data_IF_585220657865
#
_entry.id   IF_585220657865
#
_cell.length_a   1.000
_cell.length_b   1.000
_cell.length_c   1.000
_cell.angle_alpha   90.00
_cell.angle_beta   90.00
_cell.angle_gamma   90.00
#
_symmetry.space_group_name_H-M   'P 1'
#
loop_
_entity.id
_entity.type
_entity.pdbx_description
1 polymer ?
#
# COMPACT_ATOMS: atom_id res chain seq x y z
N UNK A 1 54.12 10.74 -1.47
CA UNK A 1 52.95 12.55 -1.14
C UNK A 1 51.43 11.97 -1.07
N UNK A 2 50.78 11.80 -0.17
CA UNK A 2 49.45 12.01 0.27
C UNK A 2 48.76 12.76 -0.19
N UNK A 3 47.88 13.46 -1.05
CA UNK A 3 46.79 14.44 -1.10
C UNK A 3 45.50 14.06 -0.77
N UNK A 4 44.98 13.94 0.70
CA UNK A 4 43.54 14.21 0.32
C UNK A 4 42.86 15.04 1.06
N UNK A 5 41.72 15.02 -0.23
CA UNK A 5 40.95 16.21 -0.31
C UNK A 5 39.53 15.64 0.37
N UNK A 6 39.36 16.29 1.33
CA UNK A 6 38.00 16.30 2.20
C UNK A 6 37.46 17.38 1.54
N UNK A 7 36.57 17.17 0.86
CA UNK A 7 35.05 18.07 0.49
C UNK A 7 34.10 17.89 1.92
N UNK A 8 33.74 18.71 2.34
CA UNK A 8 33.05 19.52 3.07
C UNK A 8 31.76 19.41 2.60
N UNK A 9 30.71 18.87 3.19
CA UNK A 9 28.98 18.52 2.25
C UNK A 9 27.96 19.32 3.40
N UNK A 10 28.66 20.55 4.60
CA UNK A 10 27.95 20.85 5.47
C UNK A 10 27.26 22.38 4.74
N UNK A 11 27.04 22.75 3.65
CA UNK A 11 26.60 24.06 2.88
C UNK A 11 25.43 24.08 2.36
N UNK A 12 24.61 22.79 2.05
CA UNK A 12 23.66 23.20 1.17
C UNK A 12 22.31 23.67 1.61
N UNK A 13 22.18 23.39 3.19
CA UNK A 13 20.97 23.82 4.01
C UNK A 13 20.81 25.05 4.76
N UNK A 14 21.84 26.24 4.29
CA UNK A 14 21.37 27.27 5.34
C UNK A 14 21.33 28.21 4.25
N UNK A 15 19.89 29.16 4.93
CA UNK A 15 19.55 30.52 4.18
C UNK A 15 18.58 30.40 2.65
N UNK A 16 16.83 30.43 3.33
CA UNK A 16 16.16 31.30 2.55
C UNK A 16 15.22 31.22 3.44
N UNK A 17 15.12 31.37 4.59
CA UNK A 17 13.55 32.04 5.06
C UNK A 17 13.27 33.51 4.63
N UNK A 18 12.10 33.36 3.76
CA UNK A 18 11.83 34.86 3.52
C UNK A 18 10.78 35.17 4.76
N UNK A 19 11.35 35.93 5.35
CA UNK A 19 10.25 36.92 6.13
C UNK A 19 8.89 36.91 5.57
N UNK A 20 7.96 37.31 6.72
CA UNK A 20 6.78 36.94 6.92
C UNK A 20 5.67 37.93 5.94
N UNK A 21 5.43 37.66 4.82
CA UNK A 21 3.83 37.70 4.54
C UNK A 21 2.84 36.99 4.67
N UNK A 22 1.99 37.67 5.60
CA UNK A 22 0.45 36.49 5.75
C UNK A 22 0.18 36.93 4.50
N UNK A 23 0.35 35.85 3.42
CA UNK A 23 -0.83 35.28 2.30
C UNK A 23 -2.19 35.34 3.06
N UNK A 24 -3.00 35.97 3.55
CA UNK A 24 -4.55 36.13 3.74
C UNK A 24 -4.35 35.49 2.58
N UNK A 25 -5.48 34.26 2.11
CA UNK A 25 -5.88 33.37 1.20
C UNK A 25 -7.38 34.16 0.89
N UNK A 26 -7.41 34.58 -0.67
CA UNK A 26 -8.35 35.14 -1.16
C UNK A 26 -9.74 34.93 -0.36
N UNK A 27 -10.66 35.99 -0.14
CA UNK A 27 -12.30 35.89 1.03
C UNK A 27 -12.99 34.93 -0.70
N UNK A 28 -12.52 34.84 -1.81
CA UNK A 28 -13.43 34.19 -2.59
C UNK A 28 -13.15 32.11 -2.82
N UNK A 29 -12.15 31.69 -1.84
CA UNK A 29 -12.48 30.61 -1.44
C UNK A 29 -13.83 29.79 -1.49
N UNK A 30 -14.74 30.34 -2.35
CA UNK A 30 -16.44 29.57 -1.97
C UNK A 30 -16.03 28.54 -1.84
N UNK A 31 -16.83 28.06 -1.15
CA UNK A 31 -17.44 26.57 -0.69
C UNK A 31 -17.70 25.74 -2.01
N UNK A 32 -17.52 24.87 -2.55
CA UNK A 32 -18.22 24.29 -3.18
C UNK A 32 -19.49 24.26 -2.82
N UNK A 33 -20.22 24.92 -3.94
CA UNK A 33 -21.96 24.45 -3.96
C UNK A 33 -22.45 23.82 -4.83
N UNK A 34 -22.91 22.90 -4.77
CA UNK A 34 -23.14 21.86 -5.65
C UNK A 34 -24.19 21.60 -7.06
N UNK A 35 -23.30 22.67 -7.42
CA UNK A 35 -24.19 23.33 -8.78
C UNK A 35 -22.53 23.74 -9.39
N UNK A 36 -21.47 23.43 -9.13
CA UNK A 36 -20.14 23.90 -10.33
C UNK A 36 -20.82 22.43 -11.29
N UNK A 37 -21.33 22.99 -12.36
CA UNK A 37 -21.88 22.08 -13.61
C UNK A 37 -20.16 22.10 -14.30
N UNK A 38 -19.89 20.41 -14.00
CA UNK A 38 -18.47 20.25 -14.54
C UNK A 38 -19.05 20.10 -16.06
N UNK A 39 -18.18 20.35 -17.18
CA UNK A 39 -18.46 20.29 -18.75
C UNK A 39 -19.03 19.12 -18.67
N UNK A 40 -20.06 18.97 -20.04
CA UNK A 40 -20.68 18.37 -20.19
C UNK A 40 -19.67 16.75 -20.76
N UNK A 41 -18.50 17.06 -21.43
CA UNK A 41 -17.67 16.62 -21.64
C UNK A 41 -16.99 15.25 -20.17
N UNK A 42 -17.62 15.69 -18.98
CA UNK A 42 -17.06 15.10 -18.16
C UNK A 42 -17.88 14.29 -16.81
N UNK A 43 -19.35 14.33 -18.04
CA UNK A 43 -20.42 13.26 -17.76
C UNK A 43 -19.94 11.44 -18.51
N UNK A 44 -20.24 10.96 -17.87
CA UNK A 44 -20.07 8.95 -18.40
C UNK A 44 -19.10 8.98 -19.65
N UNK A 45 -18.01 8.52 -19.60
CA UNK A 45 -17.33 7.07 -20.44
C UNK A 45 -18.32 6.60 -20.54
N UNK A 46 -19.58 6.26 -21.33
CA UNK A 46 -20.12 5.26 -22.24
C UNK A 46 -19.62 4.16 -23.32
N UNK A 47 -18.09 4.15 -22.59
CA UNK A 47 -17.21 3.01 -23.83
C UNK A 47 -17.16 2.15 -22.62
N UNK A 48 -17.31 0.72 -23.28
CA UNK A 48 -17.22 -0.29 -22.44
C UNK A 48 -15.57 -0.26 -22.11
N UNK A 49 -15.15 0.43 -21.02
CA UNK A 49 -13.59 0.40 -20.96
C UNK A 49 -12.98 -0.73 -20.77
N UNK A 50 -13.30 -1.97 -21.10
CA UNK A 50 -12.61 -3.09 -21.23
C UNK A 50 -12.00 -3.27 -22.85
N UNK A 51 -10.36 -4.26 -22.54
CA UNK A 51 -9.61 -4.43 -23.75
C UNK A 51 -10.61 -5.73 -24.33
N UNK A 52 -10.45 -6.04 -25.67
CA UNK A 52 -10.65 -7.30 -26.13
C UNK A 52 -9.64 -8.52 -25.76
N UNK A 53 -10.22 -9.27 -25.16
CA UNK A 53 -8.99 -10.76 -25.11
C UNK A 53 -8.32 -10.76 -26.46
N UNK A 54 -8.40 -10.60 -27.75
CA UNK A 54 -7.89 -10.75 -28.05
C UNK A 54 -6.61 -10.15 -28.44
N UNK A 55 -6.63 -9.03 -28.18
CA UNK A 55 -6.09 -7.69 -27.99
C UNK A 55 -5.04 -8.32 -26.83
N UNK A 56 -4.65 -9.09 -26.28
CA UNK A 56 -3.74 -9.26 -25.32
C UNK A 56 -2.81 -10.13 -25.55
N UNK A 57 -1.47 -10.18 -25.49
CA UNK A 57 -0.79 -10.70 -26.55
C UNK A 57 0.30 -11.45 -25.50
N UNK A 58 0.78 -12.53 -25.72
CA UNK A 58 1.77 -12.78 -24.18
C UNK A 58 3.33 -12.64 -24.85
N UNK A 59 4.09 -11.72 -24.14
CA UNK A 59 5.14 -11.63 -23.98
C UNK A 59 5.98 -12.34 -23.25
N UNK A 60 5.95 -12.50 -22.10
CA UNK A 60 6.82 -13.48 -21.06
C UNK A 60 5.55 -14.23 -19.76
N UNK A 61 5.94 -15.26 -20.11
CA UNK A 61 5.10 -16.14 -18.84
C UNK A 61 5.86 -16.85 -18.23
N UNK A 62 6.05 -16.49 -17.13
CA UNK A 62 6.85 -17.08 -15.69
C UNK A 62 5.66 -17.96 -15.12
N UNK A 63 6.10 -18.49 -14.06
CA UNK A 63 5.41 -19.23 -13.11
C UNK A 63 4.85 -18.61 -12.05
N UNK A 64 5.61 -17.25 -12.37
CA UNK A 64 5.24 -15.78 -11.04
C UNK A 64 4.43 -14.78 -11.57
N UNK A 65 5.52 -14.28 -12.53
CA UNK A 65 5.32 -13.19 -13.47
C UNK A 65 5.20 -13.09 -14.86
N UNK A 66 4.11 -12.76 -15.18
CA UNK A 66 3.54 -12.54 -16.96
C UNK A 66 3.75 -11.16 -17.16
N UNK A 67 3.81 -10.88 -18.83
CA UNK A 67 3.88 -9.93 -18.97
C UNK A 67 3.37 -10.16 -20.77
N UNK A 68 2.24 -9.12 -21.07
CA UNK A 68 1.20 -9.04 -21.87
C UNK A 68 1.56 -7.56 -22.55
N UNK A 69 1.71 -8.05 -23.61
CA UNK A 69 1.83 -6.85 -24.90
C UNK A 69 -0.04 -6.40 -24.92
N UNK A 70 -0.82 -5.15 -24.25
CA UNK A 70 -2.21 -4.56 -24.76
C UNK A 70 -2.06 -3.77 -26.05
N UNK A 71 -2.50 -4.35 -27.08
CA UNK A 71 -2.71 -3.76 -28.46
C UNK A 71 -4.56 -2.91 -28.27
N UNK A 72 -4.25 -1.50 -27.48
CA UNK A 72 -5.28 -0.79 -27.34
C UNK A 72 -6.42 -0.13 -28.04
N UNK A 73 -5.58 -0.03 -29.34
CA UNK A 73 -5.64 0.76 -30.87
C UNK A 73 -4.73 0.11 -31.74
N UNK A 74 -4.99 0.49 -33.35
CA UNK A 74 -3.98 -0.12 -34.35
C UNK A 74 -2.72 0.59 -34.44
N UNK A 75 -1.97 -0.37 -33.95
CA UNK A 75 -0.45 -0.21 -33.84
C UNK A 75 0.06 0.77 -32.58
N UNK A 76 -0.87 0.61 -31.52
CA UNK A 76 -0.91 1.03 -30.22
C UNK A 76 -0.45 -0.10 -29.26
N UNK A 77 0.03 0.13 -28.50
CA UNK A 77 0.78 -0.89 -27.27
C UNK A 77 1.14 -0.70 -26.11
N UNK A 78 0.55 -1.31 -24.54
CA UNK A 78 0.79 -1.42 -23.26
C UNK A 78 1.72 -2.28 -23.03
N UNK A 79 2.14 -2.37 -21.94
CA UNK A 79 2.94 -3.66 -21.01
C UNK A 79 2.80 -3.93 -20.35
N UNK A 80 2.03 -4.71 -19.72
CA UNK A 80 1.11 -5.26 -18.49
C UNK A 80 1.85 -6.46 -17.68
N UNK A 81 2.63 -6.42 -16.75
CA UNK A 81 3.26 -7.04 -15.81
C UNK A 81 2.17 -7.45 -14.80
N UNK A 82 1.87 -8.75 -14.55
CA UNK A 82 0.79 -9.13 -14.28
C UNK A 82 1.33 -10.56 -12.98
N UNK A 83 0.15 -11.05 -12.52
CA UNK A 83 0.08 -12.44 -11.59
C UNK A 83 -0.78 -13.28 -12.54
N UNK A 84 -1.73 -12.70 -13.49
CA UNK A 84 -3.16 -13.38 -13.62
C UNK A 84 -2.87 -14.16 -14.95
N UNK A 85 -3.62 -14.37 -15.33
CA UNK A 85 -3.26 -15.17 -16.69
C UNK A 85 -4.42 -14.22 -18.29
N UNK A 86 -3.69 -14.51 -19.23
CA UNK A 86 -4.57 -13.39 -20.54
C UNK A 86 -5.63 -13.36 -20.30
N UNK A 87 -6.47 -14.54 -19.47
CA UNK A 87 -7.99 -14.08 -19.78
C UNK A 87 -8.55 -13.57 -18.38
N UNK A 88 -7.64 -12.97 -17.68
CA UNK A 88 -8.23 -12.54 -16.51
C UNK A 88 -7.57 -11.53 -15.65
N UNK A 89 -6.31 -10.48 -16.49
CA UNK A 89 -6.07 -9.06 -16.46
C UNK A 89 -7.31 -8.01 -16.00
N UNK A 90 -7.12 -7.53 -15.50
CA UNK A 90 -7.77 -5.94 -14.67
C UNK A 90 -8.50 -5.81 -16.13
N UNK A 91 -7.81 -5.49 -17.49
CA UNK A 91 -7.80 -4.65 -18.36
C UNK A 91 -8.80 -5.33 -19.65
N UNK A 92 -9.06 -6.55 -19.09
CA UNK A 92 -9.95 -7.27 -19.69
C UNK A 92 -11.25 -7.85 -19.06
N UNK A 93 -11.61 -7.14 -17.85
CA UNK A 93 -12.48 -7.42 -16.94
C UNK A 93 -14.03 -6.45 -17.32
N UNK A 94 -14.94 -6.36 -17.77
CA UNK A 94 -16.03 -5.37 -17.95
C UNK A 94 -16.35 -5.09 -16.44
N UNK A 95 -17.23 -3.62 -16.37
CA UNK A 95 -17.40 -2.88 -15.04
C UNK A 95 -17.70 -3.78 -13.71
N UNK A 96 -18.88 -4.74 -14.44
CA UNK A 96 -19.40 -5.88 -13.20
C UNK A 96 -18.58 -6.96 -12.63
N UNK A 97 -17.57 -7.56 -13.69
CA UNK A 97 -16.23 -8.19 -13.26
C UNK A 97 -14.98 -7.56 -12.35
N UNK A 98 -15.32 -6.08 -12.81
CA UNK A 98 -14.05 -5.60 -12.33
C UNK A 98 -14.44 -4.51 -11.17
N UNK A 99 -15.33 -4.59 -10.68
CA UNK A 99 -15.96 -4.24 -9.02
C UNK A 99 -16.05 -5.86 -8.26
N UNK A 100 -15.87 -6.93 -8.94
CA UNK A 100 -16.01 -7.61 -8.12
C UNK A 100 -15.07 -8.56 -8.01
N UNK A 101 -13.56 -8.29 -8.19
CA UNK A 101 -12.64 -8.80 -8.53
C UNK A 101 -12.05 -9.13 -7.21
N UNK A 102 -11.09 -10.21 -6.90
CA UNK A 102 -10.32 -10.26 -5.90
C UNK A 102 -9.05 -9.57 -6.09
N UNK A 103 -8.79 -8.83 -5.15
CA UNK A 103 -6.89 -8.26 -5.41
C UNK A 103 -6.14 -9.19 -5.03
N UNK A 104 -5.04 -9.10 -5.18
CA UNK A 104 -3.58 -10.03 -5.43
C UNK A 104 -3.59 -10.48 -3.71
N UNK A 105 -3.26 -9.42 -3.33
CA UNK A 105 -2.96 -9.56 -1.61
C UNK A 105 -3.61 -8.40 -0.73
N UNK A 106 -3.28 -8.50 0.67
CA UNK A 106 -3.62 -7.81 1.55
C UNK A 106 -3.10 -7.45 2.35
N UNK A 107 -2.73 -6.19 2.67
CA UNK A 107 -1.65 -5.23 3.66
C UNK A 107 -2.39 -4.60 4.19
N UNK A 108 -1.89 -4.86 5.95
CA UNK A 108 -2.55 -4.99 7.08
C UNK A 108 -1.82 -3.87 7.98
N UNK A 109 -3.09 -2.66 8.35
CA UNK A 109 -2.41 -1.60 9.27
C UNK A 109 -2.39 -2.16 10.65
N UNK A 110 -1.64 -2.27 11.36
CA UNK A 110 -1.49 -2.85 12.50
C UNK A 110 -1.20 -2.12 13.83
N UNK A 111 -2.01 -1.68 14.28
CA UNK A 111 -2.65 -0.76 15.77
C UNK A 111 -2.49 -1.07 17.08
N UNK A 112 -1.49 -1.50 17.89
CA UNK A 112 -1.18 -2.13 18.60
C UNK A 112 -1.87 -0.80 19.71
N UNK A 113 -2.71 -1.16 21.00
CA UNK A 113 -2.90 -0.47 21.99
C UNK A 113 -2.77 -1.44 22.90
N UNK A 114 -1.72 -0.76 23.84
CA UNK A 114 -1.02 -1.01 25.07
C UNK A 114 -1.98 -0.36 26.36
N UNK A 115 -1.78 -1.12 27.86
CA UNK A 115 -2.76 -0.44 28.58
C UNK A 115 -2.00 1.02 29.22
N UNK A 116 -2.08 2.33 29.18
CA UNK A 116 -1.96 3.33 30.44
C UNK A 116 -0.86 3.91 28.91
N UNK A 117 -0.86 3.79 27.71
CA UNK A 117 0.16 4.25 27.04
C UNK A 117 -0.52 4.62 25.38
N UNK A 118 -0.05 5.22 24.69
CA UNK A 118 -0.53 5.72 23.56
C UNK A 118 -0.39 4.56 22.54
N UNK A 119 -1.53 4.36 21.37
CA UNK A 119 -1.17 2.95 20.52
C UNK A 119 -0.17 3.19 19.34
N UNK A 120 0.27 2.49 19.51
CA UNK A 120 1.84 1.91 18.63
C UNK A 120 1.35 1.32 16.77
N UNK A 121 1.85 2.31 16.12
CA UNK A 121 1.56 1.87 14.24
C UNK A 121 2.73 0.76 14.33
N UNK A 122 2.82 -0.64 14.31
CA UNK A 122 3.71 -1.90 13.61
C UNK A 122 3.83 -1.42 12.15
N UNK A 123 5.26 -1.57 11.76
CA UNK A 123 5.97 -2.64 10.93
C UNK A 123 7.17 -3.52 11.01
N UNK A 124 7.22 -3.73 10.02
CA UNK A 124 8.23 -5.04 9.84
C UNK A 124 9.76 -4.20 8.57
N UNK A 125 10.58 -4.81 8.87
CA UNK A 125 12.29 -4.10 7.98
C UNK A 125 11.76 -5.64 7.19
N UNK A 126 11.45 -5.32 5.92
CA UNK A 126 11.39 -6.72 4.51
C UNK A 126 12.06 -6.25 3.75
N UNK A 127 13.02 -6.94 3.14
CA UNK A 127 13.74 -7.07 2.00
C UNK A 127 13.04 -7.34 0.96
N UNK A 128 13.10 -6.45 0.24
CA UNK A 128 13.04 -6.44 -1.33
C UNK A 128 13.88 -6.81 -2.59
N UNK A 129 13.71 -7.60 -2.67
CA UNK A 129 14.36 -8.49 -3.99
C UNK A 129 14.51 -6.98 -5.70
N UNK A 130 13.21 -7.09 -5.64
CA UNK A 130 13.22 -5.94 -6.46
C UNK A 130 13.86 -4.77 -6.40
N UNK A 131 14.22 -4.20 -5.13
CA UNK A 131 14.50 -2.90 -4.55
C UNK A 131 16.00 -2.98 -4.33
N UNK A 132 16.43 -4.64 -3.79
CA UNK A 132 17.44 -4.99 -3.79
C UNK A 132 18.08 -3.83 -2.03
N UNK A 133 16.73 -4.26 -1.28
CA UNK A 133 16.94 -3.44 0.44
C UNK A 133 15.85 -3.69 1.09
N UNK A 134 16.60 -3.40 2.41
CA UNK A 134 15.00 -3.47 3.29
C UNK A 134 13.92 -2.35 3.13
N UNK A 135 12.80 -2.48 3.28
CA UNK A 135 11.93 -0.85 3.69
C UNK A 135 10.95 -1.55 4.42
N UNK A 136 10.84 -0.34 5.44
CA UNK A 136 9.53 -0.38 6.37
C UNK A 136 8.99 -0.62 5.56
N UNK A 137 7.92 -1.88 5.84
CA UNK A 137 6.79 -2.40 5.24
C UNK A 137 5.65 -2.42 6.31
N UNK A 138 4.27 -2.42 5.96
CA UNK A 138 3.04 -3.17 6.34
C UNK A 138 2.82 -4.83 6.85
N UNK A 139 2.78 -5.99 7.36
CA UNK A 139 2.42 -6.90 7.37
C UNK A 139 1.77 -7.29 6.26
N UNK A 140 2.05 -7.93 4.85
CA UNK A 140 1.29 -7.68 3.84
C UNK A 140 1.65 -9.12 3.26
N UNK A 141 0.63 -9.71 2.91
CA UNK A 141 0.75 -11.06 1.79
C UNK A 141 -0.37 -11.71 0.92
N UNK A 142 -0.37 -12.70 0.22
CA UNK A 142 -0.98 -12.94 -1.18
C UNK A 142 -2.13 -13.74 -0.28
N UNK A 143 -3.41 -13.39 -1.38
CA UNK A 143 -4.65 -13.97 -0.96
C UNK A 143 -4.34 -15.54 -1.41
N UNK A 144 -4.74 -16.73 -0.61
CA UNK A 144 -4.25 -17.70 -0.90
C UNK A 144 -5.43 -18.49 -1.81
N UNK A 145 -6.14 -19.63 -2.50
CA UNK A 145 -7.08 -19.57 -2.91
C UNK A 145 -7.86 -20.74 -1.92
N UNK A 146 -7.43 -20.74 -0.52
CA UNK A 146 -8.61 -21.23 0.27
C UNK A 146 -8.69 -20.09 1.16
N UNK A 147 -8.52 -19.10 1.07
CA UNK A 147 -8.72 -17.58 1.45
C UNK A 147 -10.27 -17.13 0.99
N UNK A 148 -10.11 -17.66 -0.67
CA UNK A 148 -11.29 -17.09 -1.41
C UNK A 148 -12.93 -17.89 -1.04
N UNK A 149 -12.13 -19.02 -0.70
CA UNK A 149 -14.03 -19.94 -0.40
C UNK A 149 -15.00 -19.51 0.91
N UNK A 150 -14.21 -18.12 1.38
CA UNK A 150 -14.88 -17.47 2.49
C UNK A 150 -16.65 -17.17 1.79
N UNK A 151 -17.19 -16.93 2.76
CA UNK A 151 -18.59 -16.47 2.14
C UNK A 151 -18.99 -14.73 1.47
N UNK A 152 -17.73 -14.18 1.81
CA UNK A 152 -17.86 -12.89 1.23
C UNK A 152 -16.53 -12.79 0.68
N UNK A 153 -16.43 -11.21 -0.23
CA UNK A 153 -14.62 -11.35 -0.21
C UNK A 153 -14.77 -10.00 0.97
N UNK A 154 -14.95 -9.68 1.90
CA UNK A 154 -14.71 -8.76 2.90
C UNK A 154 -14.11 -10.00 4.38
N UNK A 155 -14.59 -11.05 4.24
CA UNK A 155 -14.02 -12.30 5.00
C UNK A 155 -12.89 -12.78 4.53
N UNK A 156 -13.21 -12.85 3.49
CA UNK A 156 -11.61 -13.39 2.81
C UNK A 156 -10.40 -12.60 2.78
N UNK A 157 -10.57 -11.35 3.04
CA UNK A 157 -9.66 -10.09 3.18
C UNK A 157 -9.27 -10.09 4.46
N UNK A 158 -10.30 -10.23 5.42
CA UNK A 158 -9.87 -10.22 6.42
C UNK A 158 -9.20 -11.37 7.31
N UNK A 159 -9.23 -12.79 6.35
CA UNK A 159 -8.75 -13.86 7.02
C UNK A 159 -7.57 -13.96 6.72
N UNK A 160 -7.02 -13.24 5.36
CA UNK A 160 -5.99 -13.53 4.65
C UNK A 160 -4.96 -12.07 5.71
N UNK A 161 -5.55 -11.08 5.82
CA UNK A 161 -5.24 -10.00 6.95
C UNK A 161 -4.73 -10.68 8.29
N UNK A 162 -5.65 -11.46 8.64
CA UNK A 162 -5.02 -12.41 10.33
C UNK A 162 -3.79 -13.53 10.16
N UNK A 163 -4.24 -14.44 8.80
CA UNK A 163 -3.07 -15.38 8.54
C UNK A 163 -1.79 -14.53 8.64
N UNK A 164 -1.87 -13.70 7.73
CA UNK A 164 -0.23 -13.40 7.31
C UNK A 164 0.38 -12.09 8.88
N UNK A 165 -0.62 -11.81 9.56
CA UNK A 165 -0.56 -10.69 10.75
C UNK A 165 0.54 -12.17 11.50
N UNK A 166 -0.39 -13.28 12.14
CA UNK A 166 0.41 -13.92 12.24
C UNK A 166 1.67 -14.78 12.07
N UNK A 167 1.36 -15.06 10.92
CA UNK A 167 2.63 -15.52 10.05
C UNK A 167 3.86 -14.69 10.10
N UNK A 168 3.62 -13.72 9.94
CA UNK A 168 4.97 -12.25 9.98
C UNK A 168 5.19 -11.71 11.32
N UNK A 169 4.11 -11.40 12.29
CA UNK A 169 4.27 -10.87 13.43
C UNK A 169 4.17 -11.83 14.83
N UNK A 170 3.69 -12.65 14.49
CA UNK A 170 3.27 -13.56 15.64
C UNK A 170 1.84 -13.03 16.70
N UNK A 171 1.26 -12.31 16.36
CA UNK A 171 0.16 -11.71 16.74
C UNK A 171 -0.83 -12.59 16.35
N UNK A 172 -1.73 -12.97 17.44
CA UNK A 172 -3.04 -13.68 17.70
C UNK A 172 -4.21 -12.62 17.69
N UNK A 173 -5.19 -12.75 16.69
CA UNK A 173 -6.65 -11.54 17.04
C UNK A 173 -7.39 -12.56 17.78
N UNK A 174 -7.94 -12.02 19.34
CA UNK A 174 -8.71 -12.05 20.25
C UNK A 174 -10.38 -11.39 19.84
N UNK A 175 -11.11 -11.74 21.18
CA UNK A 175 -12.41 -11.53 20.67
C UNK A 175 -12.46 -10.13 21.08
N UNK A 176 -11.67 -9.59 21.60
CA UNK A 176 -11.60 -7.71 21.74
C UNK A 176 -11.05 -7.48 20.69
N UNK A 177 -10.22 -7.72 19.77
CA UNK A 177 -9.64 -7.25 19.06
C UNK A 177 -10.58 -6.96 17.65
N UNK A 178 -10.40 -5.37 16.79
CA UNK A 178 -11.32 -5.19 15.53
C UNK A 178 -10.20 -5.10 14.43
N UNK A 179 -10.65 -5.78 13.27
CA UNK A 179 -10.58 -6.48 12.31
C UNK A 179 -11.22 -5.72 11.12
N UNK A 180 -10.97 -4.84 10.26
CA UNK A 180 -11.61 -3.84 9.05
C UNK A 180 -11.35 -4.13 7.97
N UNK A 181 -12.05 -3.86 6.62
CA UNK A 181 -11.34 -3.79 5.61
C UNK A 181 -11.16 -2.19 5.11
N UNK A 182 -10.29 -1.33 5.34
CA UNK A 182 -10.25 -0.21 4.97
C UNK A 182 -10.53 0.06 3.41
N UNK A 183 -9.91 -0.44 2.48
CA UNK A 183 -10.31 -0.46 1.20
C UNK A 183 -10.15 -1.96 0.42
N UNK A 184 -10.88 -2.44 -0.38
CA UNK A 184 -11.64 -3.32 -0.95
C UNK A 184 -10.11 -4.00 -2.04
N UNK A 185 -9.49 -2.97 -2.67
CA UNK A 185 -8.94 -3.26 -4.17
C UNK A 185 -7.61 -1.76 -4.29
N UNK A 186 -6.86 -1.24 -3.80
CA UNK A 186 -6.33 -0.82 -4.41
C UNK A 186 -5.39 -1.02 -5.74
N UNK A 187 -4.78 -0.02 -6.56
CA UNK A 187 -3.59 -0.56 -6.97
C UNK A 187 -2.21 0.65 -6.68
N UNK A 188 -1.54 0.14 -6.76
CA UNK A 188 0.27 0.83 -6.61
C UNK A 188 0.73 1.19 -7.43
N UNK A 189 0.91 0.92 -8.93
CA UNK A 189 1.26 1.25 -9.81
C UNK A 189 0.62 0.74 -11.18
N UNK A 190 -0.22 1.47 -11.54
CA UNK A 190 -1.35 0.85 -12.73
C UNK A 190 -0.73 1.22 -14.00
N UNK A 191 0.26 2.42 -14.18
CA UNK A 191 1.02 2.70 -15.21
C UNK A 191 2.19 1.18 -15.41
N UNK A 192 1.90 0.82 -14.84
CA UNK A 192 3.15 -0.97 -15.37
C UNK A 192 2.26 -2.19 -15.01
N UNK A 193 1.24 -2.24 -13.72
CA UNK A 193 1.01 -3.56 -13.34
C UNK A 193 -0.65 -3.30 -12.80
N UNK A 194 -0.96 -4.60 -13.09
CA UNK A 194 -2.46 -4.36 -12.66
C UNK A 194 -2.50 -4.74 -11.32
N UNK A 195 -1.78 -5.57 -10.59
CA UNK A 195 -1.77 -5.81 -9.50
C UNK A 195 -2.24 -5.11 -8.68
N UNK A 196 -2.81 -5.65 -7.62
CA UNK A 196 -3.73 -5.03 -6.74
C UNK A 196 -4.33 -5.74 -5.19
N UNK A 197 -4.02 -4.66 -4.20
CA UNK A 197 -4.03 -4.75 -2.85
C UNK A 197 -5.08 -4.63 -2.30
N UNK A 198 -5.92 -5.22 -1.69
CA UNK A 198 -6.78 -4.90 0.08
C UNK A 198 -6.14 -4.17 1.21
N UNK A 199 -6.50 -2.81 1.83
CA UNK A 199 -5.95 -2.46 2.62
C UNK A 199 -6.93 -2.98 3.62
N UNK A 200 -6.47 -3.61 5.18
CA UNK A 200 -7.42 -3.82 6.28
C UNK A 200 -6.64 -3.25 7.19
N UNK A 201 -7.34 -3.00 8.30
CA UNK A 201 -7.08 -2.30 9.75
C UNK A 201 -7.26 -3.23 10.86
N UNK A 202 -6.15 -3.85 11.49
CA UNK A 202 -6.19 -4.36 12.61
C UNK A 202 -6.22 -3.63 14.02
N UNK A 203 -6.73 -3.27 14.86
CA UNK A 203 -6.81 -2.93 15.96
C UNK A 203 -6.57 -3.65 17.61
N UNK A 204 -5.52 -4.08 17.57
CA UNK A 204 -4.55 -5.14 18.61
C UNK A 204 -4.54 -4.75 20.20
N UNK A 205 -5.31 -5.21 20.89
CA UNK A 205 -4.98 -4.87 22.59
C UNK A 205 -3.78 -5.84 22.90
N UNK A 206 -2.90 -5.46 23.52
CA UNK A 206 -1.79 -6.71 24.08
C UNK A 206 -1.28 -5.76 25.34
N UNK A 207 -0.78 -6.44 26.01
CA UNK A 207 0.12 -6.12 27.06
C UNK A 207 1.68 -6.25 27.24
N UNK A 208 1.98 -6.84 26.07
CA UNK A 208 3.35 -7.57 25.94
C UNK A 208 4.30 -7.61 24.60
N UNK A 209 4.86 -6.63 24.37
CA UNK A 209 5.66 -6.66 22.82
C UNK A 209 6.74 -7.61 22.78
N UNK A 210 7.01 -8.17 23.87
CA UNK A 210 8.00 -9.39 23.39
C UNK A 210 7.61 -10.09 22.76
N UNK A 211 6.21 -10.87 22.70
CA UNK A 211 5.41 -11.93 22.03
C UNK A 211 5.44 -11.80 20.13
N UNK A 212 6.43 -10.25 20.03
CA UNK A 212 6.18 -10.12 18.39
C UNK A 212 7.32 -10.90 17.79
N UNK A 213 7.45 -11.71 16.80
CA UNK A 213 7.81 -12.63 16.19
C UNK A 213 7.76 -12.77 14.83
N UNK A 214 8.74 -13.29 14.32
CA UNK A 214 8.89 -13.30 12.58
C UNK A 214 9.38 -14.79 12.22
N UNK A 215 9.18 -15.50 13.40
CA UNK A 215 9.65 -16.97 13.20
C UNK A 215 8.53 -17.91 12.12
N UNK A 216 7.39 -17.06 12.29
CA UNK A 216 6.52 -17.53 10.89
C UNK A 216 6.55 -17.40 9.62
N UNK A 217 7.85 -16.21 9.27
CA UNK A 217 7.73 -15.94 7.47
C UNK A 217 8.10 -17.26 6.83
N UNK A 218 7.62 -17.24 5.70
CA UNK A 218 7.71 -18.37 4.56
C UNK A 218 8.29 -18.00 3.84
N UNK A 219 8.88 -18.81 2.91
CA UNK A 219 9.44 -18.87 1.73
C UNK A 219 10.76 -18.29 1.33
N UNK A 220 10.48 -17.19 0.24
CA UNK A 220 11.97 -16.02 0.44
C UNK A 220 11.64 -15.26 1.17
N UNK A 221 10.70 -14.86 2.33
CA UNK A 221 10.31 -13.77 2.77
C UNK A 221 12.11 -13.36 3.30
N UNK A 222 12.71 -12.35 3.96
CA UNK A 222 13.44 -11.78 4.90
C UNK A 222 13.28 -10.65 5.37
N UNK A 223 13.25 -10.98 7.06
CA UNK A 223 12.86 -9.63 7.63
C UNK A 223 14.12 -9.44 8.46
N UNK A 224 14.10 -8.17 9.31
CA UNK A 224 15.24 -7.27 9.78
C UNK A 224 14.30 -6.89 11.17
N UNK A 225 13.45 -7.75 11.34
CA UNK A 225 12.98 -6.95 13.11
C UNK A 225 11.88 -6.23 12.77
N UNK A 226 11.20 -5.40 13.64
CA UNK A 226 10.17 -4.68 13.96
C UNK A 226 10.75 -3.07 13.93
N UNK A 227 9.57 -2.39 13.85
CA UNK A 227 9.35 -0.87 14.24
C UNK A 227 8.00 -0.52 14.59
N UNK A 228 8.20 0.31 15.76
CA UNK A 228 6.87 0.55 16.31
C UNK A 228 6.78 1.93 16.70
N UNK A 229 5.79 2.45 16.00
CA UNK A 229 5.71 4.27 15.96
C UNK A 229 4.84 4.61 16.56
N UNK A 230 4.96 5.50 17.67
CA UNK A 230 3.77 6.51 18.12
C UNK A 230 3.48 7.18 17.22
N UNK A 231 2.07 7.95 17.66
CA UNK A 231 1.57 8.68 16.18
C UNK A 231 2.69 10.08 15.52
N UNK A 232 2.75 11.03 16.73
CA UNK A 232 4.45 11.82 16.61
C UNK A 232 5.01 11.50 15.42
N UNK A 233 5.98 9.78 15.67
CA UNK A 233 6.97 9.52 15.40
C UNK A 233 6.93 8.94 13.69
N UNK A 234 4.95 8.55 13.69
CA UNK A 234 5.17 8.43 12.24
C UNK A 234 4.59 9.41 11.16
N UNK A 235 4.05 10.78 11.95
CA UNK A 235 4.10 12.29 11.40
C UNK A 235 5.51 12.71 10.88
N UNK A 236 6.65 11.84 11.65
CA UNK A 236 7.95 12.39 11.31
C UNK A 236 8.43 11.49 10.12
N UNK A 237 8.39 10.22 10.11
CA UNK A 237 8.60 9.69 8.99
C UNK A 237 8.08 9.97 7.88
N UNK A 238 6.33 10.51 8.17
CA UNK A 238 5.71 11.15 6.75
C UNK A 238 6.19 12.36 6.26
N UNK A 239 6.60 12.84 7.21
CA UNK A 239 7.19 14.09 6.39
C UNK A 239 9.09 14.39 6.01
N UNK A 240 9.57 13.04 6.81
CA UNK A 240 11.19 13.06 6.29
C UNK A 240 10.73 11.88 4.99
N UNK A 241 9.92 11.49 4.48
CA UNK A 241 10.14 10.51 3.53
C UNK A 241 11.08 9.10 3.76
N UNK A 242 11.36 9.16 5.03
CA UNK A 242 11.84 8.08 5.28
C UNK A 242 12.18 7.33 6.90
N UNK A 243 12.22 6.55 7.35
CA UNK A 243 12.11 6.17 9.08
C UNK A 243 13.51 6.59 9.69
N UNK A 244 13.57 6.66 11.14
CA UNK A 244 14.71 6.96 11.58
C UNK A 244 16.28 6.51 11.48
N UNK A 245 15.68 5.61 10.80
CA UNK A 245 17.24 4.59 10.09
C UNK A 245 17.66 4.75 9.19
N UNK A 246 16.82 5.76 7.61
CA UNK A 246 17.10 5.85 6.54
C UNK A 246 16.50 4.60 5.90
N UNK A 247 15.28 3.84 5.98
CA UNK A 247 14.74 3.37 5.04
C UNK A 247 13.26 3.88 4.60
N UNK A 248 13.78 3.59 3.27
CA UNK A 248 12.21 4.04 2.17
C UNK A 248 10.87 3.16 2.78
N UNK A 249 9.90 2.90 2.41
CA UNK A 249 8.69 2.51 2.49
C UNK A 249 8.09 2.67 0.91
N UNK A 250 7.01 1.73 0.88
CA UNK A 250 5.74 1.69 -0.26
C UNK A 250 4.76 2.22 -0.11
N UNK A 251 3.99 2.24 -1.07
CA UNK A 251 2.77 3.36 -0.86
C UNK A 251 1.54 2.92 0.03
N UNK A 252 1.71 1.62 0.56
CA UNK A 252 0.85 0.74 1.25
C UNK A 252 0.87 1.29 2.80
N UNK A 253 2.95 1.22 3.09
CA UNK A 253 2.90 2.08 4.21
C UNK A 253 2.76 3.64 4.39
N UNK A 254 3.14 4.24 3.44
CA UNK A 254 2.39 5.05 3.65
C UNK A 254 0.67 5.84 3.47
N UNK A 255 -0.41 4.67 3.32
CA UNK A 255 -1.23 4.80 3.39
C UNK A 255 -1.62 4.23 4.86
N UNK A 256 -0.78 3.74 5.51
CA UNK A 256 -0.84 3.20 6.95
C UNK A 256 -0.55 4.43 7.70
N UNK A 257 0.39 5.06 7.46
CA UNK A 257 1.27 5.99 8.52
C UNK A 257 -0.02 7.39 8.26
N UNK A 258 -0.53 7.63 7.14
CA UNK A 258 -1.55 8.56 6.92
C UNK A 258 -2.77 8.41 7.72
N UNK A 259 -3.09 6.85 7.54
CA UNK A 259 -4.47 6.41 8.16
C UNK A 259 -4.33 6.45 9.70
N UNK A 260 -3.13 6.09 10.17
CA UNK A 260 -2.86 6.14 11.89
C UNK A 260 -2.93 7.68 12.25
N UNK A 261 -1.96 8.44 11.51
CA UNK A 261 -1.67 9.89 11.78
C UNK A 261 -3.10 10.29 11.97
N UNK A 262 -3.82 10.33 10.77
CA UNK A 262 -5.00 11.21 11.19
C UNK A 262 -6.61 10.74 11.78
N UNK A 263 -6.60 10.00 12.64
CA UNK A 263 -7.00 9.10 13.48
C UNK A 263 -8.32 8.07 12.71
N UNK A 264 -8.01 8.00 11.39
CA UNK A 264 -9.27 7.51 10.89
C UNK A 264 -9.62 5.79 11.08
N UNK A 265 -8.54 5.29 12.71
CA UNK A 265 -8.90 3.82 12.72
C UNK A 265 -9.77 3.69 14.23
N UNK A 266 -9.83 4.76 14.60
CA UNK A 266 -10.97 5.39 15.87
C UNK A 266 -12.31 4.91 15.40
#
# INVERSE_FOLDING_TARGET
MKHSVHEDKSDYFSNHTPAGKETRLPEDCVKPTRETCLPEDCVNPTRETCLPKDCVKPLLETRFVKVFDLQYEDGKHYYDATRHSSGDIAATKNEAAFSEMFPDAVSCVVILCLPNREPLLLFSYEYRYTVGRYLLSVPAGLIDPKDKESSTRDEALINTAVRELREETGIEIKSEDKVTVINPCLFSTPGMTDESNALVCAVVHTDNLHELSQKGAVGSEKFDGFALFTKEEAAAVLRNGVDPNGHFYSVYTLAALLYFVADLWK
#
